data_IF_252876731164
#
_entry.id   IF_252876731164
#
_cell.length_a   1.000
_cell.length_b   1.000
_cell.length_c   1.000
_cell.angle_alpha   90.00
_cell.angle_beta   90.00
_cell.angle_gamma   90.00
#
_symmetry.space_group_name_H-M   'P 1'
#
loop_
_entity.id
_entity.type
_entity.pdbx_description
1 polymer ?
#
# COMPACT_ATOMS: atom_id res chain seq x y z
N UNK A 1 -38.31 -24.37 20.41
CA UNK A 1 -37.48 -23.25 21.58
C UNK A 1 -36.18 -22.49 20.34
N UNK A 2 -36.70 -21.42 20.38
CA UNK A 2 -35.03 -20.33 19.55
C UNK A 2 -33.86 -21.05 20.64
N UNK A 3 -32.57 -21.01 20.59
CA UNK A 3 -31.87 -20.91 21.64
C UNK A 3 -31.67 -19.71 21.88
N UNK A 4 -31.50 -19.37 23.12
CA UNK A 4 -31.61 -17.50 23.98
C UNK A 4 -30.14 -16.96 23.39
N UNK A 5 -29.01 -18.18 22.80
CA UNK A 5 -27.90 -17.37 22.10
C UNK A 5 -28.50 -16.66 20.89
N UNK A 6 -28.78 -17.46 20.33
CA UNK A 6 -29.28 -17.42 18.59
C UNK A 6 -30.27 -16.19 18.76
N UNK A 7 -30.82 -15.89 20.07
CA UNK A 7 -31.82 -14.37 20.03
C UNK A 7 -30.58 -13.16 20.35
N UNK A 8 -29.69 -13.28 21.44
CA UNK A 8 -28.41 -12.52 21.29
C UNK A 8 -27.83 -11.86 20.23
N UNK A 9 -27.57 -13.15 20.01
CA UNK A 9 -26.49 -12.95 18.58
C UNK A 9 -27.30 -11.86 17.55
N UNK A 10 -28.32 -12.59 17.54
CA UNK A 10 -29.38 -11.63 16.58
C UNK A 10 -29.50 -10.45 16.26
N UNK A 11 -30.12 -10.21 18.03
CA UNK A 11 -30.06 -8.69 18.74
C UNK A 11 -28.59 -7.79 18.10
N UNK A 12 -27.56 -8.39 18.42
CA UNK A 12 -26.52 -7.64 18.30
C UNK A 12 -26.60 -7.38 16.93
N UNK A 13 -26.34 -8.29 15.98
CA UNK A 13 -26.17 -8.14 15.03
C UNK A 13 -27.16 -7.41 14.02
N UNK A 14 -28.54 -7.06 14.45
CA UNK A 14 -29.36 -5.97 13.96
C UNK A 14 -29.14 -4.89 14.34
N UNK A 15 -28.46 -4.52 15.28
CA UNK A 15 -27.60 -3.09 15.99
C UNK A 15 -26.41 -2.93 15.21
N UNK A 16 -25.66 -3.69 14.67
CA UNK A 16 -24.64 -3.28 14.10
C UNK A 16 -24.77 -3.13 12.49
N UNK A 17 -26.38 -3.49 11.85
CA UNK A 17 -26.88 -3.13 10.83
C UNK A 17 -26.96 -1.79 10.94
N UNK A 18 -27.79 -1.28 11.48
CA UNK A 18 -28.24 0.41 11.82
C UNK A 18 -27.14 0.96 12.13
N UNK A 19 -25.70 0.40 12.92
CA UNK A 19 -24.66 1.49 13.07
C UNK A 19 -23.69 1.63 11.96
N UNK A 20 -23.74 0.69 11.09
CA UNK A 20 -23.06 0.48 9.81
C UNK A 20 -23.48 -0.28 8.56
N UNK A 21 -24.50 0.77 8.01
CA UNK A 21 -24.99 0.57 6.98
C UNK A 21 -24.41 0.52 5.71
N UNK A 22 -24.66 -0.72 5.02
CA UNK A 22 -24.17 -1.24 4.07
C UNK A 22 -22.66 -2.08 4.00
N UNK A 23 -22.06 -1.99 5.38
CA UNK A 23 -20.85 -2.52 5.54
C UNK A 23 -20.50 -3.58 5.84
N UNK A 24 -21.55 -3.93 6.84
CA UNK A 24 -21.69 -5.30 7.28
C UNK A 24 -22.49 -6.31 6.56
N UNK A 25 -22.26 -7.67 6.39
CA UNK A 25 -22.21 -8.63 5.89
C UNK A 25 -22.14 -9.88 6.53
N UNK A 26 -23.32 -10.56 7.32
CA UNK A 26 -23.16 -11.60 8.05
C UNK A 26 -23.43 -12.59 7.35
N UNK A 27 -22.71 -14.22 7.05
CA UNK A 27 -23.07 -15.83 6.31
C UNK A 27 -23.50 -16.35 7.54
N UNK A 28 -24.99 -17.28 8.11
CA UNK A 28 -25.36 -17.95 8.48
C UNK A 28 -24.25 -18.81 8.25
N UNK A 29 -24.40 -19.95 7.31
CA UNK A 29 -23.13 -21.15 7.14
C UNK A 29 -21.72 -21.01 7.31
N UNK A 30 -21.22 -20.32 7.46
CA UNK A 30 -19.80 -20.30 7.71
C UNK A 30 -19.92 -19.30 9.39
N UNK A 31 -20.61 -18.95 9.48
CA UNK A 31 -21.04 -18.02 11.00
C UNK A 31 -19.81 -16.75 10.81
N UNK A 32 -19.61 -16.04 9.66
CA UNK A 32 -19.00 -15.51 9.52
C UNK A 32 -19.12 -13.73 8.85
N UNK A 33 -18.71 -12.93 9.99
CA UNK A 33 -19.14 -11.58 9.65
C UNK A 33 -17.95 -10.81 8.72
N UNK A 34 -18.34 -10.37 7.99
CA UNK A 34 -17.96 -8.96 7.38
C UNK A 34 -18.02 -7.66 7.27
N UNK A 35 -17.17 -6.64 7.83
CA UNK A 35 -17.21 -5.39 7.74
C UNK A 35 -16.14 -5.04 6.59
N UNK A 36 -16.65 -4.18 5.98
CA UNK A 36 -15.77 -3.32 4.46
C UNK A 36 -16.44 -2.06 4.47
N UNK A 37 -14.91 -1.13 4.60
CA UNK A 37 -14.88 -0.03 4.11
C UNK A 37 -14.19 0.42 3.27
N UNK A 38 -14.40 1.08 2.18
CA UNK A 38 -13.61 1.32 0.76
C UNK A 38 -13.11 0.05 0.86
N UNK A 39 -12.01 0.10 0.10
CA UNK A 39 -11.08 -1.19 0.17
C UNK A 39 -10.05 -1.89 1.21
N UNK A 40 -10.71 -1.47 2.64
CA UNK A 40 -10.41 -1.91 3.76
C UNK A 40 -11.19 -3.45 3.67
N UNK A 41 -10.66 -4.43 4.79
CA UNK A 41 -11.88 -5.23 5.11
C UNK A 41 -11.90 -6.51 6.39
N UNK A 42 -12.53 -6.46 7.03
CA UNK A 42 -12.59 -7.60 8.42
C UNK A 42 -13.36 -8.58 8.10
N UNK A 43 -12.68 -9.80 8.36
CA UNK A 43 -13.43 -11.04 8.56
C UNK A 43 -13.36 -11.90 9.99
N UNK A 44 -14.27 -11.78 10.59
CA UNK A 44 -14.26 -12.56 11.73
C UNK A 44 -15.17 -13.78 11.60
N UNK A 45 -15.31 -14.76 12.64
CA UNK A 45 -15.23 -16.02 12.38
C UNK A 45 -16.56 -16.14 13.96
N UNK A 46 -17.36 -16.44 14.25
CA UNK A 46 -17.81 -16.43 15.44
C UNK A 46 -18.44 -18.16 16.11
N UNK A 47 -17.87 -18.51 16.91
CA UNK A 47 -18.18 -19.96 17.65
C UNK A 47 -19.11 -20.19 18.35
N UNK A 48 -19.36 -21.30 17.88
CA UNK A 48 -20.89 -21.74 18.03
C UNK A 48 -21.72 -21.04 19.45
N UNK A 49 -20.90 -20.82 20.40
CA UNK A 49 -21.12 -20.95 21.77
C UNK A 49 -21.21 -19.25 22.27
N UNK A 50 -21.22 -18.74 20.70
CA UNK A 50 -21.18 -16.87 20.92
C UNK A 50 -22.38 -15.91 21.09
N UNK A 51 -22.67 -15.35 21.83
CA UNK A 51 -21.60 -14.39 22.47
C UNK A 51 -21.62 -15.20 24.40
N UNK A 52 -22.39 -16.16 24.69
CA UNK A 52 -21.89 -16.65 25.68
C UNK A 52 -21.15 -17.53 26.19
N UNK A 53 -20.12 -17.90 25.23
CA UNK A 53 -18.28 -18.21 25.65
C UNK A 53 -17.74 -18.36 24.55
N UNK A 54 -16.59 -18.22 24.48
CA UNK A 54 -15.92 -18.11 23.22
C UNK A 54 -15.79 -16.86 22.58
N UNK A 55 -14.83 -16.71 22.06
CA UNK A 55 -14.75 -14.82 21.11
C UNK A 55 -14.57 -15.01 19.73
N UNK A 56 -14.90 -14.43 18.82
CA UNK A 56 -15.09 -13.90 17.76
C UNK A 56 -13.21 -14.32 16.99
N UNK A 57 -12.97 -15.15 16.23
CA UNK A 57 -11.66 -15.10 15.80
C UNK A 57 -11.55 -14.68 14.38
N UNK A 58 -10.01 -13.67 14.21
CA UNK A 58 -9.60 -12.98 13.07
C UNK A 58 -9.49 -14.08 12.15
N UNK A 59 -10.50 -14.06 10.88
CA UNK A 59 -10.12 -14.64 9.44
C UNK A 59 -9.30 -14.15 8.46
N UNK A 60 -9.81 -12.81 8.35
CA UNK A 60 -9.11 -11.49 7.71
C UNK A 60 -9.31 -10.42 8.25
N UNK A 61 -7.93 -9.51 7.82
CA UNK A 61 -8.03 -7.92 8.30
C UNK A 61 -7.02 -7.08 7.59
N UNK A 62 -7.39 -6.72 6.62
CA UNK A 62 -6.82 -5.89 5.97
C UNK A 62 -7.12 -4.45 5.62
N UNK A 63 -6.07 -3.22 5.66
CA UNK A 63 -6.30 -1.79 5.05
C UNK A 63 -6.86 -1.85 3.61
N UNK A 64 -6.63 -0.19 3.55
CA UNK A 64 -7.23 0.15 2.16
C UNK A 64 -5.78 -0.03 1.27
N UNK A 65 -4.71 -0.06 1.35
CA UNK A 65 -3.50 -0.50 1.10
C UNK A 65 -3.30 -1.81 1.07
N UNK A 66 -4.23 -2.86 1.31
CA UNK A 66 -4.09 -4.59 0.97
C UNK A 66 -2.82 -5.09 2.06
N UNK A 67 -2.65 -3.77 2.96
CA UNK A 67 -1.79 -5.04 4.47
C UNK A 67 -2.19 -5.57 4.90
N UNK A 68 -1.63 -6.33 5.16
CA UNK A 68 -2.62 -7.75 6.40
C UNK A 68 -2.49 -7.50 7.59
N UNK A 69 -3.45 -6.89 8.22
CA UNK A 69 -3.83 -6.65 9.47
C UNK A 69 -3.42 -7.66 10.61
N UNK A 70 -3.67 -8.94 10.13
CA UNK A 70 -4.41 -10.24 10.93
C UNK A 70 -3.73 -10.04 12.36
N UNK A 71 -2.24 -10.46 12.35
CA UNK A 71 -1.94 -10.45 13.82
C UNK A 71 -1.98 -8.98 14.51
N UNK A 72 -1.77 -7.59 14.04
CA UNK A 72 -2.08 -6.84 14.84
C UNK A 72 -3.41 -6.83 15.39
N UNK A 73 -4.35 -7.33 14.46
CA UNK A 73 -5.90 -7.26 15.25
C UNK A 73 -5.85 -7.88 16.08
N UNK A 74 -5.58 -9.07 16.15
CA UNK A 74 -5.51 -10.02 17.13
C UNK A 74 -5.15 -9.93 18.37
N UNK A 75 -3.85 -8.77 18.28
CA UNK A 75 -3.20 -8.09 19.31
C UNK A 75 -4.22 -7.14 20.20
N UNK A 76 -4.65 -6.50 19.06
CA UNK A 76 -5.53 -5.43 19.57
C UNK A 76 -6.92 -5.72 20.33
N UNK A 77 -7.25 -6.97 19.69
CA UNK A 77 -8.79 -7.62 20.92
C UNK A 77 -8.19 -8.43 22.13
N UNK A 78 -6.73 -8.98 22.06
CA UNK A 78 -6.28 -8.67 23.38
C UNK A 78 -5.96 -7.79 24.43
N UNK A 79 -6.30 -6.95 23.81
CA UNK A 79 -6.08 -5.57 24.69
C UNK A 79 -7.41 -5.12 24.78
N UNK A 80 -8.22 -5.57 24.29
CA UNK A 80 -9.77 -4.90 24.71
C UNK A 80 -10.50 -5.50 26.08
N UNK A 81 -9.64 -6.26 27.00
CA UNK A 81 -10.10 -6.98 28.12
C UNK A 81 -11.27 -7.67 27.83
N UNK A 82 -12.26 -8.13 26.71
CA UNK A 82 -13.30 -8.58 26.67
C UNK A 82 -14.13 -9.77 27.48
N UNK A 83 -15.01 -9.92 28.44
CA UNK A 83 -15.35 -10.70 29.55
C UNK A 83 -16.32 -11.74 28.46
N UNK A 84 -16.13 -12.95 29.10
CA UNK A 84 -17.08 -13.84 28.63
C UNK A 84 -18.12 -13.75 28.74
N UNK A 85 -19.22 -14.22 27.72
CA UNK A 85 -20.80 -13.45 27.89
C UNK A 85 -21.15 -12.24 27.81
N UNK A 86 -20.11 -11.36 26.85
CA UNK A 86 -21.03 -10.54 26.45
C UNK A 86 -20.76 -10.08 24.76
N UNK A 87 -21.51 -9.11 24.45
CA UNK A 87 -21.56 -8.89 22.73
C UNK A 87 -20.16 -8.10 22.76
N UNK A 88 -19.41 -7.98 21.33
CA UNK A 88 -18.00 -7.69 21.43
C UNK A 88 -17.94 -7.57 20.07
N UNK A 89 -18.97 -7.63 19.18
CA UNK A 89 -18.21 -7.58 17.50
C UNK A 89 -18.27 -6.10 17.31
N UNK A 90 -19.06 -4.89 18.03
CA UNK A 90 -18.82 -3.49 17.69
C UNK A 90 -17.50 -3.12 18.49
N UNK A 91 -17.15 -3.56 19.73
CA UNK A 91 -15.74 -3.20 20.08
C UNK A 91 -15.00 -3.67 19.18
N UNK A 92 -14.81 -5.04 18.34
CA UNK A 92 -13.90 -5.01 17.47
C UNK A 92 -13.94 -4.48 16.64
N UNK A 93 -14.99 -3.95 15.73
CA UNK A 93 -15.36 -3.07 14.64
C UNK A 93 -14.44 -1.78 14.97
N UNK A 94 -14.97 -1.35 16.32
CA UNK A 94 -14.10 0.08 16.63
C UNK A 94 -12.56 -0.48 16.90
N UNK A 95 -12.07 -1.48 17.30
CA UNK A 95 -10.84 -1.73 17.14
C UNK A 95 -9.78 -1.50 15.67
N UNK A 96 -10.86 -2.29 14.92
CA UNK A 96 -10.28 -2.32 13.22
C UNK A 96 -10.56 -0.94 12.89
N UNK A 97 -11.59 0.61 13.03
CA UNK A 97 -11.17 1.25 12.68
C UNK A 97 -9.96 2.10 13.24
N UNK A 98 -9.69 1.91 14.78
CA UNK A 98 -8.56 2.66 14.93
C UNK A 98 -7.37 2.12 14.91
N UNK A 99 -7.33 0.65 14.00
CA UNK A 99 -6.07 0.26 13.33
C UNK A 99 -5.89 0.47 12.00
N UNK A 100 -7.14 0.56 11.42
CA UNK A 100 -7.42 1.55 10.13
C UNK A 100 -7.10 3.01 10.07
N UNK A 101 -7.08 3.65 11.26
CA UNK A 101 -6.56 5.07 11.59
C UNK A 101 -5.47 5.37 12.08
N UNK A 102 -4.65 4.25 12.55
CA UNK A 102 -3.51 4.21 12.92
C UNK A 102 -2.44 4.06 12.11
N UNK A 103 -2.68 2.54 10.86
CA UNK A 103 -2.46 2.46 9.97
C UNK A 103 -2.14 3.41 9.04
N UNK A 104 -3.01 3.88 8.39
CA UNK A 104 -3.64 5.19 7.69
C UNK A 104 -2.62 6.54 8.52
N UNK A 105 -2.66 6.80 9.55
CA UNK A 105 -1.74 7.88 10.66
C UNK A 105 -0.19 7.22 10.01
N UNK A 106 -0.21 5.76 9.76
CA UNK A 106 1.34 5.51 9.85
C UNK A 106 1.25 5.14 8.36
N UNK A 107 0.65 5.54 7.51
CA UNK A 107 1.16 5.35 6.06
C UNK A 107 1.28 6.86 5.51
N UNK A 108 0.54 7.79 6.34
CA UNK A 108 0.69 9.60 6.26
C UNK A 108 1.81 9.91 7.01
N UNK A 109 2.13 9.04 8.03
CA UNK A 109 3.41 9.54 9.10
C UNK A 109 4.86 8.88 7.99
N UNK A 110 4.63 7.61 7.17
CA UNK A 110 5.96 7.07 6.25
C UNK A 110 5.44 8.14 5.71
N UNK A 111 4.72 9.32 4.91
CA UNK A 111 4.70 10.21 3.97
C UNK A 111 5.27 11.49 4.74
N UNK A 112 5.11 11.43 5.97
CA UNK A 112 5.19 12.88 6.77
C UNK A 112 6.17 12.54 8.20
N UNK A 113 7.06 11.52 8.42
CA UNK A 113 8.09 11.29 9.09
C UNK A 113 9.48 11.23 8.65
N UNK A 114 8.98 10.80 7.15
CA UNK A 114 10.43 11.81 6.60
C UNK A 114 10.16 12.86 6.48
N UNK A 115 10.69 13.85 7.27
CA UNK A 115 11.49 14.81 7.13
C UNK A 115 12.86 14.92 5.88
N UNK A 116 12.91 13.62 5.02
CA UNK A 116 13.53 13.75 4.16
C UNK A 116 13.23 15.24 3.42
N UNK A 117 14.42 16.13 3.84
CA UNK A 117 14.83 17.17 3.79
C UNK A 117 14.19 17.61 2.41
N UNK A 118 13.07 18.68 2.27
CA UNK A 118 12.30 18.83 0.81
C UNK A 118 13.43 19.54 0.30
N UNK A 119 14.59 19.01 -0.82
CA UNK A 119 14.96 19.68 -1.82
C UNK A 119 14.67 20.55 -2.67
N UNK A 120 13.87 22.10 -2.43
CA UNK A 120 14.00 23.03 -3.38
C UNK A 120 13.83 22.48 -5.09
N UNK A 121 13.24 22.53 -6.00
CA UNK A 121 13.92 22.85 -7.22
C UNK A 121 13.72 21.05 -7.21
N UNK A 122 14.05 20.41 -6.77
CA UNK A 122 14.35 18.69 -7.39
C UNK A 122 13.03 18.17 -7.79
N UNK A 123 12.77 16.81 -7.76
CA UNK A 123 11.65 15.87 -8.83
C UNK A 123 12.07 14.87 -8.77
N UNK A 124 11.34 13.76 -8.05
CA UNK A 124 11.68 12.27 -8.66
C UNK A 124 10.36 11.50 -9.59
N UNK A 125 10.35 10.92 -10.55
CA UNK A 125 9.63 10.12 -11.27
C UNK A 125 9.89 8.63 -11.10
N UNK A 126 8.64 8.30 -11.33
CA UNK A 126 8.57 6.21 -11.73
C UNK A 126 7.89 6.14 -12.70
N UNK A 127 8.64 5.36 -13.77
CA UNK A 127 7.80 5.15 -14.98
C UNK A 127 7.80 3.88 -15.01
N UNK A 128 6.66 3.31 -15.26
CA UNK A 128 6.24 1.62 -15.71
C UNK A 128 6.14 1.84 -17.89
N UNK A 129 6.37 0.74 -18.48
CA UNK A 129 6.45 0.18 -19.32
C UNK A 129 6.04 -0.77 -19.67
N UNK A 130 5.55 -1.09 -21.01
CA UNK A 130 5.17 -2.80 -21.29
C UNK A 130 6.47 -3.24 -21.60
N UNK A 131 7.07 -2.93 -22.33
CA UNK A 131 8.68 -3.57 -22.80
C UNK A 131 9.28 -2.31 -22.93
N UNK A 132 10.75 -2.41 -22.49
CA UNK A 132 12.31 -1.65 -23.21
C UNK A 132 13.08 -1.91 -23.77
N UNK A 133 13.19 -3.26 -24.53
CA UNK A 133 13.48 -3.80 -25.23
C UNK A 133 14.83 -3.20 -26.70
N UNK A 134 14.46 -2.50 -27.03
CA UNK A 134 14.77 -1.67 -28.12
C UNK A 134 16.21 -0.68 -27.79
N UNK A 135 17.10 -1.06 -28.63
CA UNK A 135 18.46 -0.16 -28.24
C UNK A 135 18.47 1.29 -28.54
N UNK A 136 17.70 1.77 -28.97
CA UNK A 136 17.23 3.25 -29.88
C UNK A 136 16.99 3.72 -28.38
N UNK A 137 15.70 3.08 -27.88
CA UNK A 137 14.50 3.94 -26.38
C UNK A 137 15.33 3.53 -25.44
N UNK A 138 16.86 2.73 -24.85
CA UNK A 138 17.91 2.79 -24.04
C UNK A 138 18.70 3.41 -23.96
N UNK A 139 19.11 3.60 -25.54
CA UNK A 139 19.84 4.80 -25.10
C UNK A 139 19.59 6.13 -25.32
N UNK A 140 18.14 6.34 -25.09
CA UNK A 140 17.87 7.67 -25.27
C UNK A 140 17.08 7.87 -23.48
N UNK A 141 16.71 7.21 -22.61
CA UNK A 141 16.35 6.78 -21.38
C UNK A 141 17.58 7.32 -20.96
N UNK A 142 18.83 6.74 -21.07
CA UNK A 142 20.15 6.80 -20.67
C UNK A 142 21.10 8.36 -20.77
N UNK A 143 20.26 9.02 -21.13
CA UNK A 143 21.21 10.26 -22.28
C UNK A 143 20.03 11.39 -22.32
N UNK A 144 19.74 11.82 -21.23
CA UNK A 144 19.22 13.28 -20.66
C UNK A 144 19.92 14.84 -21.37
N UNK A 145 19.12 15.24 -22.16
CA UNK A 145 19.64 16.64 -22.81
C UNK A 145 20.43 17.34 -21.44
N UNK A 146 19.52 17.76 -20.67
CA UNK A 146 19.92 18.71 -19.78
C UNK A 146 20.41 17.88 -18.80
N UNK A 147 21.88 18.25 -18.27
CA UNK A 147 22.62 17.37 -16.96
C UNK A 147 22.03 17.23 -15.87
N UNK A 148 22.07 16.80 -14.88
CA UNK A 148 21.94 16.87 -13.62
C UNK A 148 20.67 15.93 -13.14
N UNK A 149 20.21 14.91 -14.71
CA UNK A 149 19.21 13.69 -13.98
C UNK A 149 19.90 12.77 -13.73
N UNK A 150 20.11 11.83 -12.48
CA UNK A 150 20.23 10.53 -12.04
C UNK A 150 19.29 9.97 -12.22
N UNK A 151 19.33 8.43 -12.72
CA UNK A 151 18.97 7.39 -12.60
C UNK A 151 18.78 5.84 -12.93
N UNK A 152 17.87 5.24 -12.92
CA UNK A 152 18.03 3.62 -13.17
C UNK A 152 17.11 3.53 -14.59
N UNK A 153 17.53 2.84 -15.39
CA UNK A 153 17.01 2.28 -16.37
C UNK A 153 16.86 0.78 -16.41
N UNK A 154 15.46 -0.53 -16.58
CA UNK A 154 15.61 -1.86 -16.72
C UNK A 154 15.09 -2.01 -17.36
N UNK A 155 15.60 -2.32 -18.73
CA UNK A 155 15.14 -3.07 -19.53
C UNK A 155 14.16 -4.10 -19.72
N UNK A 156 13.88 -4.58 -20.68
CA UNK A 156 13.18 -6.04 -20.78
C UNK A 156 11.47 -6.06 -20.37
N UNK A 157 10.94 -6.95 -19.77
CA UNK A 157 9.12 -7.19 -19.44
C UNK A 157 9.33 -7.33 -17.64
N UNK A 158 8.79 -5.79 -16.85
CA UNK A 158 7.66 -4.85 -17.65
C UNK A 158 9.36 -3.87 -17.84
N UNK A 159 9.48 -2.54 -18.67
CA UNK A 159 10.64 -1.96 -18.70
C UNK A 159 10.34 -1.07 -17.41
N UNK A 160 10.90 -0.58 -16.76
CA UNK A 160 11.08 0.57 -15.76
C UNK A 160 12.43 1.53 -15.30
N UNK A 161 11.76 2.25 -15.69
CA UNK A 161 12.70 4.01 -15.24
C UNK A 161 12.04 4.62 -14.31
N UNK A 162 13.81 5.27 -13.50
CA UNK A 162 13.56 6.15 -12.19
C UNK A 162 14.21 7.04 -12.83
N UNK A 163 13.86 8.49 -12.97
CA UNK A 163 14.62 9.83 -12.50
C UNK A 163 14.50 10.60 -11.60
N UNK A 164 15.34 11.39 -11.19
CA UNK A 164 15.36 11.84 -9.73
C UNK A 164 16.79 13.31 -10.09
N UNK A 165 16.29 14.56 -9.87
CA UNK A 165 16.98 15.21 -10.90
C UNK A 165 16.41 16.97 -10.17
N UNK A 166 16.95 17.74 -10.84
CA UNK A 166 16.14 19.33 -11.09
C UNK A 166 14.88 19.04 -11.56
N UNK A 167 13.99 19.61 -11.34
CA UNK A 167 12.49 19.89 -11.89
C UNK A 167 12.59 19.84 -13.28
N UNK A 168 13.12 21.14 -14.38
CA UNK A 168 13.57 21.79 -15.16
C UNK A 168 13.85 20.02 -16.36
N UNK A 169 14.95 19.58 -15.26
CA UNK A 169 16.04 18.23 -16.07
C UNK A 169 14.85 17.07 -16.62
N UNK A 170 14.61 16.86 -15.40
CA UNK A 170 13.70 15.56 -14.90
C UNK A 170 12.41 15.84 -16.23
N UNK A 171 11.86 17.13 -15.94
CA UNK A 171 10.40 16.93 -16.61
C UNK A 171 10.89 17.15 -18.56
N UNK A 172 11.70 18.02 -18.51
CA UNK A 172 12.74 17.66 -20.11
C UNK A 172 12.73 16.62 -20.65
N UNK A 173 13.06 15.66 -20.08
CA UNK A 173 13.75 14.43 -19.89
C UNK A 173 12.46 13.47 -20.18
N UNK A 174 11.71 13.35 -18.99
CA UNK A 174 10.84 12.64 -19.30
C UNK A 174 9.43 13.24 -20.76
N UNK A 175 9.43 14.41 -20.84
CA UNK A 175 8.69 14.82 -22.16
C UNK A 175 9.06 14.44 -23.36
N UNK A 176 10.50 14.32 -23.81
CA UNK A 176 11.59 13.75 -24.70
C UNK A 176 11.01 12.32 -24.67
N UNK A 177 11.22 11.69 -23.80
CA UNK A 177 10.77 10.57 -23.94
C UNK A 177 9.41 9.96 -24.17
N UNK A 178 8.29 10.74 -23.64
CA UNK A 178 6.89 10.99 -24.00
C UNK A 178 6.29 11.28 -25.47
N UNK A 179 7.04 11.88 -26.49
CA UNK A 179 7.35 12.75 -27.37
C UNK A 179 7.49 11.07 -28.05
N UNK A 180 7.84 10.39 -28.00
CA UNK A 180 8.49 8.89 -28.86
C UNK A 180 7.40 8.17 -28.80
N UNK A 181 6.44 8.55 -27.89
CA UNK A 181 4.99 7.76 -28.30
C UNK A 181 5.19 6.23 -27.82
N UNK A 182 5.67 5.74 -26.86
CA UNK A 182 6.16 4.43 -26.82
C UNK A 182 5.11 3.70 -25.81
N UNK A 183 4.75 2.09 -25.93
CA UNK A 183 3.53 1.40 -25.23
C UNK A 183 3.66 1.76 -24.05
N UNK A 184 2.38 1.75 -23.49
CA UNK A 184 2.16 2.09 -22.28
C UNK A 184 3.22 2.40 -21.44
N UNK A 185 3.58 4.00 -21.69
CA UNK A 185 4.37 4.48 -20.90
C UNK A 185 3.82 5.08 -19.77
N UNK A 186 3.69 4.93 -18.67
CA UNK A 186 2.96 5.12 -17.25
C UNK A 186 3.54 6.15 -16.51
N UNK A 187 3.52 7.13 -16.16
CA UNK A 187 4.13 8.17 -14.76
C UNK A 187 3.24 7.25 -13.84
N UNK A 188 4.12 6.56 -12.46
CA UNK A 188 3.24 5.87 -11.83
C UNK A 188 3.51 6.31 -10.56
N UNK A 189 4.46 7.23 -10.28
CA UNK A 189 5.17 7.94 -9.63
C UNK A 189 6.03 9.15 -9.68
N UNK A 190 5.44 10.20 -8.89
CA UNK A 190 5.90 11.99 -9.29
C UNK A 190 5.74 12.35 -7.96
N UNK A 191 6.84 12.74 -7.73
CA UNK A 191 7.10 13.85 -6.50
C UNK A 191 8.17 14.88 -7.06
N UNK A 192 7.68 16.29 -6.43
CA UNK A 192 8.31 17.40 -5.97
C UNK A 192 8.55 17.50 -4.80
N UNK A 193 10.43 18.02 -4.63
CA UNK A 193 10.83 18.14 -3.86
C UNK A 193 11.29 17.27 -3.01
N UNK A 194 11.48 16.34 -3.76
CA UNK A 194 12.31 15.00 -3.39
C UNK A 194 13.84 14.41 -4.49
N UNK A 195 14.57 14.43 -4.04
CA UNK A 195 16.03 13.83 -4.82
C UNK A 195 16.15 12.42 -4.13
N UNK A 196 15.28 11.46 -5.31
CA UNK A 196 15.94 9.92 -4.54
C UNK A 196 17.74 10.00 -4.81
N UNK A 197 18.43 9.32 -4.14
CA UNK A 197 19.75 9.00 -4.38
C UNK A 197 20.08 7.41 -4.81
N UNK A 198 20.63 7.13 -5.78
CA UNK A 198 21.26 5.84 -6.42
C UNK A 198 22.73 5.27 -5.96
N UNK A 199 23.13 4.48 -5.95
CA UNK A 199 24.01 3.59 -5.65
C UNK A 199 25.37 4.64 -6.32
N UNK A 200 25.25 4.92 -8.09
CA UNK A 200 26.32 5.05 -8.45
C UNK A 200 26.08 6.88 -8.42
N UNK A 201 25.26 7.19 -7.80
CA UNK A 201 25.53 8.72 -7.34
C UNK A 201 24.86 9.59 -8.72
N UNK A 202 25.55 10.07 -9.62
CA UNK A 202 25.18 10.46 -10.78
C UNK A 202 25.29 9.69 -11.94
N UNK A 203 24.22 10.16 -12.80
CA UNK A 203 23.97 9.64 -14.47
C UNK A 203 22.34 8.83 -14.04
N UNK A 204 22.41 8.15 -15.03
CA UNK A 204 21.51 7.31 -15.19
C UNK A 204 22.21 5.84 -15.48
N UNK A 205 21.93 5.02 -14.95
CA UNK A 205 22.60 3.69 -14.91
C UNK A 205 21.61 2.50 -15.49
N UNK A 206 22.17 1.26 -16.78
CA UNK A 206 21.32 0.81 -16.96
C UNK A 206 21.28 -1.04 -15.95
N UNK A 207 20.22 -1.11 -15.61
CA UNK A 207 20.17 -2.82 -14.72
C UNK A 207 19.65 -3.81 -15.22
N UNK A 208 19.64 -4.88 -14.98
CA UNK A 208 19.34 -5.64 -15.71
C UNK A 208 18.09 -6.72 -14.93
N UNK A 209 18.19 -6.80 -13.52
CA UNK A 209 16.98 -7.46 -12.81
C UNK A 209 16.49 -6.34 -11.56
N UNK A 210 15.14 -6.76 -11.15
CA UNK A 210 14.26 -5.73 -10.41
C UNK A 210 15.10 -6.00 -9.10
N UNK A 211 15.57 -6.94 -8.36
CA UNK A 211 16.39 -6.76 -7.75
C UNK A 211 17.10 -5.31 -7.68
N UNK A 212 18.04 -5.53 -8.40
CA UNK A 212 19.26 -4.34 -8.57
C UNK A 212 18.39 -3.25 -8.51
N UNK A 213 17.61 -2.76 -9.38
CA UNK A 213 16.35 -1.55 -9.33
C UNK A 213 16.53 -1.27 -7.40
N UNK A 214 16.28 -2.03 -6.87
CA UNK A 214 15.26 -2.03 -5.12
C UNK A 214 16.79 -1.94 -4.34
N UNK A 215 17.94 -2.73 -4.71
CA UNK A 215 19.28 -2.28 -4.45
C UNK A 215 20.14 -1.28 -4.55
N UNK A 216 19.82 -0.83 -5.71
CA UNK A 216 20.63 0.74 -6.42
C UNK A 216 19.45 1.80 -5.91
N UNK A 217 18.41 1.50 -5.35
CA UNK A 217 17.31 3.38 -4.18
C UNK A 217 17.46 2.87 -2.75
N UNK A 218 17.95 1.60 -2.30
CA UNK A 218 18.24 1.47 -0.78
C UNK A 218 19.73 1.71 -0.40
N UNK A 219 19.85 3.13 -0.60
CA UNK A 219 20.87 3.96 -0.13
C UNK A 219 21.15 3.93 1.79
N UNK A 220 21.97 3.39 2.18
CA UNK A 220 22.31 3.79 3.69
C UNK A 220 21.08 3.08 4.68
N UNK A 221 20.27 2.31 3.79
CA UNK A 221 19.06 1.69 5.04
C UNK A 221 17.92 2.33 5.05
N UNK A 222 18.03 3.74 4.29
CA UNK A 222 16.59 4.36 4.37
C UNK A 222 16.02 4.67 2.81
N UNK A 223 16.00 2.81 2.40
CA UNK A 223 15.78 3.07 0.99
C UNK A 223 13.93 3.55 0.90
N UNK A 224 13.69 3.57 -0.78
CA UNK A 224 12.68 3.41 -1.56
C UNK A 224 12.14 2.86 -1.60
N UNK A 225 12.13 1.27 -1.47
CA UNK A 225 11.78 0.35 -1.87
C UNK A 225 10.30 0.20 -1.48
N UNK A 226 9.40 0.83 -0.94
CA UNK A 226 8.10 0.36 -0.60
C UNK A 226 7.49 1.35 -1.64
N UNK A 227 7.96 2.47 -1.89
CA UNK A 227 7.60 3.24 -3.04
C UNK A 227 7.03 2.97 -4.51
N UNK A 228 8.76 2.46 -4.87
CA UNK A 228 8.99 1.76 -5.94
C UNK A 228 8.26 0.34 -6.11
N UNK A 229 8.02 -0.52 -5.44
CA UNK A 229 7.54 -1.64 -5.49
C UNK A 229 5.87 -1.02 -5.69
N UNK A 230 5.49 -0.18 -4.62
CA UNK A 230 3.64 0.19 -4.83
C UNK A 230 4.15 0.58 -6.54
N UNK A 231 4.35 1.75 -6.74
CA UNK A 231 4.72 2.18 -7.95
C UNK A 231 4.48 1.46 -9.12
N UNK A 232 5.33 0.52 -9.14
CA UNK A 232 5.70 -0.81 -10.37
C UNK A 232 4.28 -1.78 -10.04
N UNK A 233 3.48 -1.74 -9.15
CA UNK A 233 2.34 -2.60 -9.01
C UNK A 233 2.95 -4.04 -8.50
N UNK A 234 4.33 -4.12 -7.95
CA UNK A 234 4.02 -5.44 -7.67
C UNK A 234 4.09 -5.29 -5.86
N UNK A 235 3.78 -6.51 -5.57
CA UNK A 235 3.59 -7.20 -4.12
C UNK A 235 4.37 -7.31 -3.51
#
# INVERSE_FOLDING_TARGET
MADPEDDRRAVELELLYAMYPDQITFTEKSRELKFAQETAALILRLPESYPSSGFPEVVSASDTFKTDLRNRMKAGIANLELAEGEESLDAIIAQFLVLLDQNKATHDQLHTDTYRERIPGSKTVVIWLHHLLATSKRKMALNPAIPGVSGITKPGYPGVMIFSGPVAAVNDHVNTLKQENWQAFQVRYEEEGQLWEFEHLRGIKEVETMGEVVRSIEVDGAGRKDEFLQAVGIK
#
